data_IF_962273579791
#
_entry.id   IF_962273579791
#
_cell.length_a   1.000
_cell.length_b   1.000
_cell.length_c   1.000
_cell.angle_alpha   90.00
_cell.angle_beta   90.00
_cell.angle_gamma   90.00
#
_symmetry.space_group_name_H-M   'P 1'
#
loop_
_entity.id
_entity.type
_entity.pdbx_description
1 polymer ?
#
# COMPACT_ATOMS: atom_id res chain seq x y z
N UNK A 1 -3.08 1.29 57.80
CA UNK A 1 -3.57 2.18 57.13
C UNK A 1 -3.12 2.91 55.84
N UNK A 2 -3.31 2.52 54.83
CA UNK A 2 -2.72 3.21 53.58
C UNK A 2 -1.69 4.09 53.30
N UNK A 3 -0.84 2.82 53.45
CA UNK A 3 0.51 3.82 52.77
C UNK A 3 0.60 3.94 50.99
N UNK A 4 0.07 4.89 50.46
CA UNK A 4 0.92 5.91 49.36
C UNK A 4 0.89 4.89 48.07
N UNK A 5 0.22 5.11 47.07
CA UNK A 5 0.36 5.59 45.94
C UNK A 5 1.44 4.84 45.07
N UNK A 6 1.18 3.94 44.63
CA UNK A 6 1.50 3.73 42.66
C UNK A 6 0.54 3.77 42.29
N UNK A 7 0.27 4.63 41.70
CA UNK A 7 -0.56 5.16 40.14
C UNK A 7 0.80 4.69 39.41
N UNK A 8 0.48 3.42 38.61
CA UNK A 8 1.42 2.94 37.78
C UNK A 8 0.56 4.50 36.49
N UNK A 9 0.96 5.20 36.48
CA UNK A 9 0.42 6.12 35.34
C UNK A 9 1.51 5.68 34.39
N UNK A 10 1.01 6.14 32.65
CA UNK A 10 1.34 6.07 31.51
C UNK A 10 1.16 4.86 31.13
N UNK A 11 0.16 4.59 30.36
CA UNK A 11 -0.60 5.80 29.67
C UNK A 11 0.15 6.52 28.73
N UNK A 12 0.33 5.99 27.03
CA UNK A 12 1.12 6.37 25.77
C UNK A 12 1.86 5.40 25.02
N UNK A 13 1.77 4.45 24.51
CA UNK A 13 2.21 4.19 23.02
C UNK A 13 1.04 4.95 22.48
N UNK A 14 1.20 6.23 22.31
CA UNK A 14 0.54 6.47 21.20
C UNK A 14 1.34 6.07 19.88
N UNK A 15 1.02 5.02 19.51
CA UNK A 15 0.64 4.20 17.83
C UNK A 15 0.53 5.67 16.86
N UNK A 16 1.26 6.76 16.29
CA UNK A 16 1.45 7.98 15.37
C UNK A 16 0.74 7.13 14.51
N UNK A 17 -0.66 6.97 14.08
CA UNK A 17 -0.41 6.79 12.57
C UNK A 17 0.05 8.25 11.60
N UNK A 18 0.78 8.01 11.18
CA UNK A 18 1.71 9.24 10.19
C UNK A 18 0.81 9.96 9.18
N UNK A 19 0.13 10.45 9.54
CA UNK A 19 -0.71 11.59 8.89
C UNK A 19 0.07 12.13 7.70
N UNK A 20 0.08 10.86 6.57
CA UNK A 20 1.11 11.65 5.54
C UNK A 20 -0.20 11.96 4.62
N UNK A 21 -0.53 12.85 4.45
CA UNK A 21 -1.03 13.02 2.75
C UNK A 21 -0.65 12.36 1.61
N UNK A 22 -1.15 11.14 1.63
CA UNK A 22 -1.37 10.09 0.64
C UNK A 22 -2.53 9.34 -0.37
N UNK A 23 -2.27 9.65 -1.44
CA UNK A 23 -3.18 9.00 -2.11
C UNK A 23 -3.31 7.23 -2.34
N UNK A 24 -4.44 7.04 -2.19
CA UNK A 24 -4.37 5.18 -2.27
C UNK A 24 -5.16 5.04 -3.68
N UNK A 25 -4.50 4.39 -4.79
CA UNK A 25 -4.67 3.92 -5.90
C UNK A 25 -5.06 2.57 -5.97
N UNK A 26 -6.22 1.83 -6.27
CA UNK A 26 -6.62 0.49 -6.30
C UNK A 26 -6.61 -0.16 -7.57
N UNK A 27 -5.63 -1.18 -8.07
CA UNK A 27 -5.63 -1.48 -9.01
C UNK A 27 -6.30 -2.66 -9.50
N UNK A 28 -7.10 -2.99 -10.28
CA UNK A 28 -7.91 -4.33 -10.69
C UNK A 28 -6.77 -5.08 -11.78
N UNK A 29 -5.98 -5.92 -11.38
CA UNK A 29 -5.02 -6.63 -12.39
C UNK A 29 -5.50 -8.06 -12.77
N UNK A 30 -5.87 -8.32 -13.99
CA UNK A 30 -6.04 -10.17 -14.46
C UNK A 30 -4.58 -10.66 -14.73
N UNK A 31 -4.02 -11.93 -14.53
CA UNK A 31 -2.86 -12.48 -14.63
C UNK A 31 -2.10 -12.65 -13.69
N UNK A 32 -2.41 -11.85 -12.50
CA UNK A 32 -1.52 -11.76 -11.17
C UNK A 32 -1.99 -13.03 -10.43
N UNK A 33 -1.19 -14.14 -10.97
CA UNK A 33 -1.53 -15.47 -10.53
C UNK A 33 -0.24 -16.38 -9.80
N UNK A 34 1.11 -15.86 -9.70
CA UNK A 34 2.04 -15.90 -9.08
C UNK A 34 2.57 -15.26 -8.61
N UNK A 35 2.59 -15.44 -7.24
CA UNK A 35 3.17 -14.82 -5.78
C UNK A 35 4.52 -14.30 -6.62
N UNK A 36 5.61 -14.75 -7.59
CA UNK A 36 6.81 -14.16 -7.21
C UNK A 36 6.94 -13.13 -8.42
N UNK A 37 5.78 -12.87 -9.42
CA UNK A 37 5.37 -12.34 -10.31
C UNK A 37 4.94 -10.50 -9.15
N UNK A 38 4.06 -10.88 -8.35
CA UNK A 38 3.58 -9.73 -7.68
C UNK A 38 4.29 -8.52 -7.00
N UNK A 39 5.47 -10.08 -5.97
CA UNK A 39 6.57 -9.00 -5.04
C UNK A 39 7.60 -8.18 -6.14
N UNK A 40 8.22 -8.84 -7.72
CA UNK A 40 8.79 -8.07 -8.30
C UNK A 40 7.72 -7.09 -8.84
N UNK A 41 6.70 -6.95 -9.42
CA UNK A 41 5.89 -5.96 -10.04
C UNK A 41 5.74 -5.09 -8.78
N UNK A 42 5.67 -5.38 -7.02
CA UNK A 42 5.05 -4.29 -6.21
C UNK A 42 6.51 -3.39 -6.24
N UNK A 43 8.00 -4.17 -5.84
CA UNK A 43 8.78 -3.59 -5.97
C UNK A 43 9.27 -2.02 -7.15
N UNK A 44 9.10 -2.98 -8.52
CA UNK A 44 9.06 -1.90 -9.52
C UNK A 44 8.27 -0.92 -9.61
N UNK A 45 6.93 -0.93 -9.24
CA UNK A 45 5.96 0.10 -8.24
C UNK A 45 6.71 1.38 -7.71
N UNK A 46 7.31 0.51 -6.36
CA UNK A 46 7.98 1.26 -5.21
C UNK A 46 9.26 2.31 -5.71
N UNK A 47 9.58 1.57 -6.78
CA UNK A 47 11.02 2.33 -7.67
C UNK A 47 9.90 3.55 -8.61
N UNK A 48 9.01 3.66 -8.50
CA UNK A 48 8.21 4.90 -9.15
C UNK A 48 8.26 6.11 -8.22
N UNK A 49 9.09 7.16 -8.81
CA UNK A 49 8.86 8.61 -7.69
C UNK A 49 7.39 8.65 -7.48
N UNK A 50 7.44 9.15 -6.03
CA UNK A 50 6.57 9.02 -5.16
C UNK A 50 5.42 8.31 -4.81
N UNK A 51 5.53 6.72 -5.09
CA UNK A 51 5.53 6.13 -4.58
C UNK A 51 5.66 6.00 -2.53
N UNK A 52 5.07 5.76 -1.89
CA UNK A 52 5.36 5.73 -0.92
C UNK A 52 5.05 3.86 -0.17
N UNK A 53 3.87 3.40 -0.67
CA UNK A 53 3.76 1.96 -0.26
C UNK A 53 3.12 1.02 -1.36
N UNK A 54 2.93 -0.07 -1.47
CA UNK A 54 2.29 -0.85 -2.21
C UNK A 54 1.84 -2.39 -1.90
N UNK A 55 1.00 -2.56 -1.47
CA UNK A 55 0.41 -3.57 -1.50
C UNK A 55 -0.40 -4.30 -2.32
N UNK A 56 -0.52 -5.65 -2.67
CA UNK A 56 -1.03 -6.54 -3.59
C UNK A 56 -1.86 -7.77 -3.15
N UNK A 57 -2.93 -7.90 -3.23
CA UNK A 57 -3.67 -8.87 -2.54
C UNK A 57 -3.82 -9.87 -4.58
N UNK A 58 -3.24 -11.00 -4.13
CA UNK A 58 -3.18 -12.25 -4.87
C UNK A 58 -4.45 -12.95 -4.70
N UNK A 59 -5.81 -13.01 -3.50
CA UNK A 59 -6.50 -13.72 -3.89
C UNK A 59 -7.86 -12.86 -4.86
N UNK A 60 -7.76 -11.36 -4.64
CA UNK A 60 -8.62 -10.88 -5.11
C UNK A 60 -8.47 -10.06 -6.57
N UNK A 61 -6.87 -10.29 -6.59
CA UNK A 61 -6.08 -9.18 -8.31
C UNK A 61 -6.12 -8.14 -8.25
N UNK A 62 -6.29 -7.67 -6.44
CA UNK A 62 -6.13 -5.84 -6.52
C UNK A 62 -4.54 -5.83 -5.84
N UNK A 63 -4.07 -4.16 -6.65
CA UNK A 63 -3.04 -3.70 -5.82
C UNK A 63 -3.24 -2.61 -5.80
N UNK A 64 -3.10 -2.08 -4.16
CA UNK A 64 -3.01 -1.02 -3.69
C UNK A 64 -2.07 0.12 -3.83
N UNK A 65 -1.82 0.88 -4.05
CA UNK A 65 -0.93 1.56 -3.95
C UNK A 65 -1.26 3.00 -3.28
N UNK A 66 0.24 3.51 -2.65
CA UNK A 66 -0.54 4.81 -1.80
C UNK A 66 1.20 5.45 -2.41
N UNK A 67 0.64 6.53 -2.89
CA UNK A 67 1.66 7.87 -3.55
C UNK A 67 1.30 8.93 -2.81
N UNK A 68 2.13 9.79 -3.36
CA UNK A 68 1.81 11.27 -2.91
C UNK A 68 1.20 12.01 -3.80
N UNK A 69 0.15 13.06 -2.92
CA UNK A 69 -0.72 13.60 -3.87
C UNK A 69 -0.70 14.48 -5.02
N UNK A 70 0.36 14.85 -5.54
CA UNK A 70 1.30 15.11 -6.41
C UNK A 70 1.17 14.13 -7.17
N UNK A 71 0.89 12.68 -7.37
CA UNK A 71 1.59 12.00 -8.40
C UNK A 71 0.15 11.32 -9.00
N UNK A 72 -0.69 12.12 -10.30
CA UNK A 72 -1.48 11.04 -10.32
C UNK A 72 -1.08 10.03 -11.85
N UNK A 73 -1.74 8.94 -11.86
CA UNK A 73 -1.60 7.75 -12.52
C UNK A 73 -2.78 7.88 -13.93
N UNK A 74 -2.08 8.52 -14.71
CA UNK A 74 -3.18 7.79 -16.19
C UNK A 74 -3.17 6.35 -16.15
N UNK A 75 -4.37 5.62 -16.64
CA UNK A 75 -5.22 4.53 -17.31
C UNK A 75 -3.83 4.43 -18.38
N UNK A 76 -3.47 4.75 -18.98
CA UNK A 76 -3.03 4.86 -20.58
C UNK A 76 -1.68 4.39 -19.91
N UNK A 77 -0.57 5.46 -19.01
CA UNK A 77 0.45 4.59 -18.34
C UNK A 77 0.70 3.52 -17.79
N UNK A 78 -0.46 3.23 -16.75
CA UNK A 78 -0.53 1.87 -16.14
C UNK A 78 -1.15 0.93 -16.94
N UNK A 79 -1.58 0.79 -17.59
CA UNK A 79 -2.19 0.10 -18.63
C UNK A 79 -0.87 -0.12 -19.43
N UNK A 80 -0.09 0.25 -20.51
CA UNK A 80 1.69 0.04 -20.70
C UNK A 80 2.42 -0.63 -19.77
N UNK A 81 2.39 -0.34 -18.52
CA UNK A 81 3.24 -0.66 -17.17
C UNK A 81 2.85 -2.31 -17.17
N UNK A 82 1.66 -2.64 -16.91
CA UNK A 82 1.32 -3.72 -17.05
C UNK A 82 1.14 -4.93 -18.07
N UNK A 83 1.07 -3.86 -19.15
CA UNK A 83 1.16 -4.84 -20.51
C UNK A 83 2.22 -5.43 -20.82
N UNK A 84 3.75 -4.73 -20.44
CA UNK A 84 4.89 -4.84 -20.50
C UNK A 84 5.46 -6.15 -19.40
N UNK A 85 4.22 -6.36 -18.58
CA UNK A 85 5.04 -7.25 -17.59
C UNK A 85 4.09 -8.74 -17.86
N UNK A 86 3.13 -8.27 -19.18
CA UNK A 86 2.40 -9.34 -19.12
C UNK A 86 1.00 -9.85 -18.71
N UNK A 87 0.52 -8.67 -17.91
CA UNK A 87 -0.56 -8.22 -16.69
C UNK A 87 -1.61 -7.84 -17.59
N UNK A 88 -2.87 -8.13 -17.48
CA UNK A 88 -3.93 -7.25 -17.75
C UNK A 88 -4.89 -6.30 -16.53
N UNK A 89 -4.74 -5.00 -17.21
CA UNK A 89 -5.58 -3.84 -16.18
C UNK A 89 -6.68 -3.71 -17.12
N UNK A 90 -7.79 -4.01 -15.95
CA UNK A 90 -8.69 -3.86 -15.75
C UNK A 90 -9.61 -2.59 -14.89
N UNK A 91 -8.85 -2.37 -14.16
CA UNK A 91 -10.10 -0.38 -13.39
C UNK A 91 -8.71 0.00 -12.33
N UNK A 92 -8.75 1.60 -11.93
CA UNK A 92 -8.25 2.10 -11.22
C UNK A 92 -8.99 3.41 -10.48
N UNK A 93 -9.21 2.60 -8.91
CA UNK A 93 -9.70 3.40 -8.12
C UNK A 93 -8.84 4.14 -7.35
N UNK A 94 -9.27 5.39 -7.05
CA UNK A 94 -8.61 6.52 -6.66
C UNK A 94 -9.09 6.92 -5.39
N UNK A 95 -7.84 6.52 -3.77
CA UNK A 95 -8.92 6.77 -2.82
C UNK A 95 -8.34 8.23 -2.23
N UNK A 96 -8.44 9.03 -1.50
CA UNK A 96 -7.93 10.38 -0.81
C UNK A 96 -6.94 10.23 0.15
N UNK A 97 -7.14 9.15 1.04
CA UNK A 97 -6.59 8.69 2.10
C UNK A 97 -5.89 7.02 2.04
N UNK A 98 -4.65 6.73 2.05
CA UNK A 98 -3.67 5.49 2.50
C UNK A 98 -4.46 4.77 3.60
N UNK A 99 -4.69 3.81 3.78
CA UNK A 99 -4.86 3.00 4.78
C UNK A 99 -4.29 1.62 4.97
N UNK A 100 -2.92 1.51 4.34
CA UNK A 100 -2.59 0.54 3.58
C UNK A 100 -1.83 -0.07 5.14
N UNK A 101 -1.84 -0.81 5.94
CA UNK A 101 -1.44 -1.14 6.93
C UNK A 101 0.28 -1.38 6.51
N UNK A 102 1.16 -0.83 7.28
CA UNK A 102 2.40 -1.19 6.46
C UNK A 102 2.80 -2.66 6.28
N UNK A 103 3.03 -2.87 5.08
CA UNK A 103 3.27 -4.07 4.20
C UNK A 103 4.38 -4.93 5.35
N UNK A 104 3.43 -5.88 6.14
CA UNK A 104 4.45 -6.67 7.21
C UNK A 104 4.83 -7.63 5.96
N UNK A 105 6.04 -7.37 6.14
CA UNK A 105 7.15 -8.14 5.24
C UNK A 105 7.14 -9.45 5.86
N UNK A 106 6.64 -10.47 5.22
CA UNK A 106 6.47 -11.81 5.78
C UNK A 106 7.77 -11.99 6.78
N UNK A 107 7.34 -12.38 7.89
CA UNK A 107 8.23 -12.58 8.92
C UNK A 107 8.01 -14.09 8.86
N UNK A 108 8.89 -14.67 8.49
CA UNK A 108 9.44 -16.25 8.65
C UNK A 108 8.71 -17.54 7.52
#
# INVERSE_FOLDING_TARGET
>A
MIRTLLISAGLMFASGAAMAGDIQYDLQVDGITCPFCVATSAKALKKIDGVKQVSADLETGVISVCADESVEFTDAQLTKLFLDKGFTYKSMTKLDSCTLPPEEADEE
#
